data_IF_408630202678
#
_entry.id   IF_408630202678
#
_cell.length_a   1.000
_cell.length_b   1.000
_cell.length_c   1.000
_cell.angle_alpha   90.00
_cell.angle_beta   90.00
_cell.angle_gamma   90.00
#
_symmetry.space_group_name_H-M   'P 1'
#
loop_
_entity.id
_entity.type
_entity.pdbx_description
1 polymer ?
#
# COMPACT_ATOMS: atom_id res chain seq x y z
N UNK A 1 -50.71 -7.99 31.75
CA UNK A 1 -49.74 -7.32 32.75
C UNK A 1 -48.36 -7.89 32.27
N UNK A 2 -47.59 -7.46 31.03
CA UNK A 2 -46.14 -8.04 30.24
C UNK A 2 -45.23 -7.87 31.84
N UNK A 3 -44.40 -8.89 32.07
CA UNK A 3 -43.66 -8.79 33.08
C UNK A 3 -42.13 -8.33 32.42
N UNK A 4 -41.78 -6.34 32.70
CA UNK A 4 -41.37 -5.44 32.30
C UNK A 4 -40.01 -6.66 33.21
N UNK A 5 -39.13 -7.33 32.52
CA UNK A 5 -38.05 -7.54 32.75
C UNK A 5 -36.99 -6.53 33.35
N UNK A 6 -36.43 -6.66 34.62
CA UNK A 6 -35.67 -5.71 35.30
C UNK A 6 -34.71 -6.11 34.68
N UNK A 7 -33.75 -5.02 33.52
CA UNK A 7 -32.71 -5.11 32.96
C UNK A 7 -31.62 -5.04 33.55
N UNK A 8 -30.70 -6.19 33.77
CA UNK A 8 -30.06 -6.95 34.56
C UNK A 8 -29.08 -5.29 34.64
N UNK A 9 -29.09 -4.90 35.99
CA UNK A 9 -28.52 -3.52 36.02
C UNK A 9 -26.94 -4.04 36.50
N UNK A 10 -25.67 -3.67 35.31
CA UNK A 10 -24.54 -4.08 35.54
C UNK A 10 -23.48 -2.32 35.67
N UNK A 11 -22.70 -2.38 36.02
CA UNK A 11 -21.54 -1.20 35.82
C UNK A 11 -21.53 -1.29 34.48
N UNK A 12 -20.88 0.17 33.79
CA UNK A 12 -20.59 0.59 32.68
C UNK A 12 -19.72 -0.49 31.98
N UNK A 13 -19.77 -0.55 30.56
CA UNK A 13 -19.14 -1.31 30.19
C UNK A 13 -18.17 -0.84 28.99
N UNK A 14 -17.67 0.39 29.50
CA UNK A 14 -17.02 1.03 28.48
C UNK A 14 -15.59 0.58 28.87
N UNK A 15 -14.39 0.71 28.38
CA UNK A 15 -13.45 -0.06 27.78
C UNK A 15 -12.51 1.49 27.64
N UNK A 16 -11.51 1.98 29.21
CA UNK A 16 -11.28 2.41 29.64
C UNK A 16 -9.89 2.82 28.87
N UNK A 17 -9.81 4.49 28.28
CA UNK A 17 -8.55 4.97 27.92
C UNK A 17 -6.76 4.33 28.46
N UNK A 18 -6.24 4.36 28.03
CA UNK A 18 -4.50 4.10 28.91
C UNK A 18 -4.76 4.67 29.84
N UNK A 19 -5.15 5.87 30.47
CA UNK A 19 -5.26 6.61 31.64
C UNK A 19 -6.73 7.33 32.37
N UNK A 20 -7.36 6.47 31.87
CA UNK A 20 -8.86 6.93 32.37
C UNK A 20 -8.98 5.24 33.59
N UNK A 21 -9.84 5.87 34.34
CA UNK A 21 -10.05 4.67 35.74
C UNK A 21 -11.44 3.96 34.97
N UNK A 22 -11.81 2.27 35.35
CA UNK A 22 -13.51 1.72 35.28
C UNK A 22 -14.46 3.34 35.54
N UNK A 23 -15.19 3.22 34.77
CA UNK A 23 -16.47 4.22 34.99
C UNK A 23 -17.56 3.12 36.29
N UNK A 24 -17.48 4.13 37.40
CA UNK A 24 -17.78 3.66 38.08
C UNK A 24 -19.70 3.71 37.65
N UNK A 25 -19.99 4.55 37.44
CA UNK A 25 -21.68 4.28 36.37
C UNK A 25 -22.15 3.35 36.49
N UNK A 26 -23.99 2.91 36.71
CA UNK A 26 -24.77 2.13 36.57
C UNK A 26 -25.05 2.13 34.94
N UNK A 27 -24.98 0.85 34.35
CA UNK A 27 -25.07 0.88 32.83
C UNK A 27 -26.38 0.17 32.54
N UNK A 28 -26.53 0.98 31.24
CA UNK A 28 -28.21 0.62 31.15
C UNK A 28 -28.04 -0.13 29.66
N UNK A 29 -29.02 -0.78 29.11
CA UNK A 29 -29.72 -1.44 28.11
C UNK A 29 -28.93 -3.09 28.46
N UNK A 30 -29.28 -3.75 26.98
CA UNK A 30 -28.75 -4.95 26.85
C UNK A 30 -27.76 -5.29 26.84
N UNK A 31 -26.84 -4.81 25.37
CA UNK A 31 -25.28 -4.60 25.60
C UNK A 31 -25.14 -3.78 24.16
N UNK A 32 -23.88 -3.01 24.43
CA UNK A 32 -23.04 -2.88 25.63
C UNK A 32 -23.55 -1.73 26.37
N UNK A 33 -23.44 -2.26 27.78
CA UNK A 33 -23.95 -1.53 29.11
C UNK A 33 -23.32 -0.07 29.47
N UNK A 34 -23.55 0.98 29.17
CA UNK A 34 -23.16 1.71 28.91
C UNK A 34 -23.74 2.84 29.74
N UNK A 35 -23.39 3.77 30.60
CA UNK A 35 -24.00 4.96 31.07
C UNK A 35 -24.40 6.37 30.12
N UNK A 36 -25.15 6.90 30.87
CA UNK A 36 -25.99 8.03 29.81
C UNK A 36 -24.33 8.34 29.27
N UNK A 37 -23.40 9.33 29.71
CA UNK A 37 -22.40 9.77 29.41
C UNK A 37 -21.50 9.36 28.36
N UNK A 38 -21.14 7.53 28.31
CA UNK A 38 -20.96 6.81 27.27
C UNK A 38 -21.69 6.80 26.22
N UNK A 39 -22.90 6.51 26.69
CA UNK A 39 -23.96 6.53 25.24
C UNK A 39 -24.00 7.80 24.75
N UNK A 40 -23.90 9.12 25.03
CA UNK A 40 -23.99 10.06 23.97
C UNK A 40 -22.61 9.83 23.77
N UNK A 41 -21.17 9.64 24.17
CA UNK A 41 -20.36 9.10 23.24
C UNK A 41 -19.72 8.08 21.86
N UNK A 42 -20.75 7.01 22.50
CA UNK A 42 -20.88 6.06 21.98
C UNK A 42 -21.67 6.92 20.74
N UNK A 43 -23.07 7.35 20.35
CA UNK A 43 -23.51 8.08 19.45
C UNK A 43 -22.81 9.14 18.84
N UNK A 44 -22.08 10.06 19.58
CA UNK A 44 -21.26 10.83 18.57
C UNK A 44 -20.25 10.13 18.08
N UNK A 45 -19.37 8.96 18.36
CA UNK A 45 -18.49 8.20 17.72
C UNK A 45 -19.19 7.80 16.44
N UNK A 46 -20.91 7.01 16.27
CA UNK A 46 -21.45 6.13 15.47
C UNK A 46 -21.69 7.60 14.12
N UNK A 47 -21.94 8.58 14.93
CA UNK A 47 -21.94 9.33 14.07
C UNK A 47 -20.81 10.04 13.19
N UNK A 48 -20.22 10.40 13.63
CA UNK A 48 -18.84 10.69 12.88
C UNK A 48 -18.23 9.51 12.08
N UNK A 49 -18.13 8.18 12.35
CA UNK A 49 -17.60 7.71 11.46
C UNK A 49 -18.42 6.92 9.76
N UNK A 50 -19.87 6.94 10.67
CA UNK A 50 -21.08 7.24 9.89
C UNK A 50 -20.61 8.22 8.64
N UNK A 51 -20.59 9.28 8.97
CA UNK A 51 -20.19 10.30 7.89
C UNK A 51 -18.73 10.10 7.34
N UNK A 52 -18.03 10.04 8.03
CA UNK A 52 -16.85 8.97 6.91
C UNK A 52 -16.82 8.31 6.14
N UNK A 53 -17.92 7.21 6.36
CA UNK A 53 -18.39 5.98 5.33
C UNK A 53 -18.87 6.41 4.38
N UNK A 54 -20.03 7.06 4.45
CA UNK A 54 -20.37 7.71 3.56
C UNK A 54 -19.48 8.79 2.27
N UNK A 55 -18.96 9.56 2.92
CA UNK A 55 -17.75 10.52 2.21
C UNK A 55 -16.72 9.10 1.76
N UNK A 56 -16.41 8.46 1.93
CA UNK A 56 -15.67 7.43 1.69
C UNK A 56 -16.18 6.39 0.38
N UNK A 57 -17.84 6.47 0.80
CA UNK A 57 -18.29 5.35 -0.63
C UNK A 57 -18.17 6.15 -1.90
N UNK A 58 -18.23 7.40 -1.50
CA UNK A 58 -18.55 8.50 -2.81
C UNK A 58 -17.29 9.22 -3.61
N UNK A 59 -16.44 9.15 -2.66
CA UNK A 59 -14.75 8.90 -3.47
C UNK A 59 -14.15 7.80 -4.41
N UNK A 60 -15.10 6.54 -3.40
CA UNK A 60 -14.56 5.29 -3.80
C UNK A 60 -15.20 5.08 -5.07
N UNK A 61 -16.50 5.60 -5.23
CA UNK A 61 -17.41 5.27 -6.46
C UNK A 61 -16.95 6.56 -7.68
N UNK A 62 -16.17 7.70 -7.09
CA UNK A 62 -15.41 8.92 -7.74
C UNK A 62 -14.70 8.09 -8.80
N UNK A 63 -13.42 7.46 -7.98
CA UNK A 63 -12.12 7.24 -8.33
C UNK A 63 -12.52 5.47 -8.82
N UNK A 64 -13.81 5.16 -8.90
CA UNK A 64 -13.91 3.59 -9.67
C UNK A 64 -14.44 3.74 -11.14
N UNK A 65 -15.38 4.94 -11.55
CA UNK A 65 -16.02 5.52 -12.09
C UNK A 65 -14.84 6.11 -13.18
N UNK A 66 -13.85 6.86 -12.95
CA UNK A 66 -12.84 7.16 -13.58
C UNK A 66 -12.35 5.68 -14.60
N UNK A 67 -12.43 6.00 -15.63
CA UNK A 67 -11.93 5.05 -16.80
C UNK A 67 -10.29 5.03 -16.93
N UNK A 68 -9.65 4.02 -16.03
CA UNK A 68 -8.39 4.54 -16.14
C UNK A 68 -7.30 3.62 -17.14
N UNK A 69 -8.14 2.96 -17.89
CA UNK A 69 -7.44 2.01 -19.07
C UNK A 69 -7.24 2.77 -19.97
N UNK A 70 -7.65 3.75 -20.33
CA UNK A 70 -7.47 4.76 -21.70
C UNK A 70 -6.32 6.03 -21.21
N UNK A 71 -5.39 5.79 -20.68
CA UNK A 71 -4.51 6.61 -19.72
C UNK A 71 -3.56 7.11 -21.22
N UNK A 72 -4.06 6.54 -22.41
CA UNK A 72 -2.91 7.78 -23.60
C UNK A 72 -3.72 8.82 -23.63
N UNK A 73 -4.90 9.17 -23.67
CA UNK A 73 -5.91 10.06 -23.72
C UNK A 73 -5.73 11.21 -22.55
N UNK A 74 -5.24 10.90 -21.73
CA UNK A 74 -4.85 12.00 -20.34
C UNK A 74 -3.65 12.63 -20.98
N UNK A 75 -4.26 14.34 -20.16
CA UNK A 75 -2.89 15.37 -20.36
C UNK A 75 -2.22 15.42 -18.96
N UNK A 76 -0.86 16.07 -18.65
CA UNK A 76 -0.43 15.74 -16.72
C UNK A 76 -1.64 16.59 -16.36
N UNK A 77 -2.87 17.34 -16.14
CA UNK A 77 -3.35 17.91 -15.25
C UNK A 77 -4.59 17.17 -15.11
N UNK A 78 -5.30 16.28 -16.03
CA UNK A 78 -5.84 14.91 -15.86
C UNK A 78 -5.05 14.14 -14.77
N UNK A 79 -4.24 13.80 -14.97
CA UNK A 79 -3.36 12.76 -14.59
C UNK A 79 -2.97 13.79 -12.70
N UNK A 80 -2.99 14.58 -12.62
CA UNK A 80 -2.70 15.17 -11.25
C UNK A 80 -4.06 15.34 -10.95
N UNK A 81 -4.82 15.83 -10.91
CA UNK A 81 -6.78 15.58 -10.74
C UNK A 81 -6.84 14.67 -10.35
N UNK A 82 -6.12 13.23 -10.96
CA UNK A 82 -6.56 12.04 -10.50
C UNK A 82 -6.24 11.36 -9.21
N UNK A 83 -4.68 11.33 -9.37
CA UNK A 83 -3.87 11.14 -8.35
C UNK A 83 -4.10 11.74 -6.97
N UNK A 84 -4.74 13.07 -7.09
CA UNK A 84 -5.74 13.88 -6.06
C UNK A 84 -6.60 13.01 -5.55
N UNK A 85 -7.31 12.99 -6.16
CA UNK A 85 -8.47 12.23 -6.16
C UNK A 85 -8.57 10.61 -4.90
N UNK A 86 -7.26 9.89 -5.57
CA UNK A 86 -6.87 9.13 -5.34
C UNK A 86 -6.25 9.12 -4.44
N UNK A 87 -5.88 9.67 -3.63
CA UNK A 87 -5.17 10.11 -2.21
C UNK A 87 -5.87 10.72 -1.01
N UNK A 88 -6.40 11.66 -1.71
CA UNK A 88 -7.98 11.92 -0.65
C UNK A 88 -8.62 10.63 -0.77
N UNK A 89 -9.27 9.73 -1.46
CA UNK A 89 -9.69 8.84 -0.90
C UNK A 89 -9.71 7.82 -0.48
N UNK A 90 -7.89 7.46 -0.07
CA UNK A 90 -7.21 6.42 0.52
C UNK A 90 -6.89 7.17 1.78
N UNK A 91 -6.86 8.47 2.38
CA UNK A 91 -6.70 9.05 3.89
C UNK A 91 -8.51 9.30 4.21
N UNK A 92 -9.55 9.07 3.50
CA UNK A 92 -10.84 8.79 3.68
C UNK A 92 -11.11 7.57 4.30
N UNK A 93 -10.56 6.48 3.63
CA UNK A 93 -10.64 5.09 3.94
C UNK A 93 -9.77 4.45 4.87
N UNK A 94 -8.90 5.17 5.33
CA UNK A 94 -7.97 5.26 6.15
C UNK A 94 -8.72 5.60 7.45
N UNK A 95 -9.09 6.74 7.61
CA UNK A 95 -9.74 7.40 8.57
C UNK A 95 -11.00 6.67 9.02
N UNK A 96 -12.02 6.51 8.25
CA UNK A 96 -13.22 5.42 8.30
C UNK A 96 -12.63 4.50 9.18
N UNK A 97 -11.50 3.57 9.06
CA UNK A 97 -11.29 2.16 9.52
C UNK A 97 -10.44 2.54 10.60
N UNK A 98 -9.84 3.84 10.90
CA UNK A 98 -9.33 4.33 11.94
C UNK A 98 -10.84 4.46 13.18
N UNK A 99 -11.42 5.51 12.58
CA UNK A 99 -12.87 5.48 13.67
C UNK A 99 -13.56 4.52 14.03
N UNK A 100 -13.79 3.22 12.64
CA UNK A 100 -14.22 2.26 13.38
C UNK A 100 -13.79 1.48 14.05
N UNK A 101 -12.52 0.92 14.01
CA UNK A 101 -11.35 0.81 15.43
C UNK A 101 -11.71 0.64 16.65
N UNK A 102 -11.25 2.59 16.45
CA UNK A 102 -11.38 3.40 18.40
C UNK A 102 -12.72 2.90 18.85
N UNK A 103 -13.58 3.20 18.23
CA UNK A 103 -15.42 3.19 18.38
C UNK A 103 -15.21 1.31 18.53
N UNK A 104 -14.57 0.40 18.23
CA UNK A 104 -14.69 -0.91 18.55
C UNK A 104 -13.89 -0.98 19.75
N UNK A 105 -12.45 -0.62 19.51
CA UNK A 105 -12.10 -1.06 20.76
C UNK A 105 -12.79 -0.25 22.30
N UNK A 106 -13.21 1.09 21.79
CA UNK A 106 -13.80 1.89 23.00
C UNK A 106 -14.70 1.41 23.90
N UNK A 107 -15.73 0.65 23.21
CA UNK A 107 -17.31 -0.10 23.67
C UNK A 107 -17.22 -1.55 23.44
N UNK A 108 -16.46 -2.52 22.68
CA UNK A 108 -16.59 -3.88 22.93
C UNK A 108 -15.29 -4.23 23.07
N UNK A 109 -15.41 -4.74 24.38
CA UNK A 109 -14.06 -5.61 25.38
C UNK A 109 -14.29 -7.01 24.55
N UNK A 110 -13.04 -7.23 24.02
CA UNK A 110 -12.87 -8.35 24.03
C UNK A 110 -13.00 -9.44 25.14
N UNK A 111 -13.98 -9.67 25.86
CA UNK A 111 -13.94 -10.40 26.51
C UNK A 111 -12.78 -11.63 26.62
N UNK A 112 -11.75 -12.10 26.43
CA UNK A 112 -10.26 -12.86 26.89
C UNK A 112 -11.28 -14.47 27.54
N UNK A 113 -12.64 -14.95 27.09
CA UNK A 113 -13.04 -16.19 26.94
C UNK A 113 -12.69 -16.52 25.61
N UNK A 114 -11.32 -16.50 25.17
CA UNK A 114 -10.48 -17.50 24.75
C UNK A 114 -11.06 -18.64 24.05
N UNK A 115 -11.97 -19.34 23.40
CA UNK A 115 -11.88 -20.88 23.25
C UNK A 115 -12.96 -21.06 22.90
N UNK A 116 -14.42 -20.60 23.55
CA UNK A 116 -15.69 -21.48 23.43
C UNK A 116 -16.65 -20.86 22.43
N UNK A 117 -16.43 -19.68 22.63
CA UNK A 117 -17.31 -18.56 21.48
C UNK A 117 -16.92 -19.12 20.27
N UNK A 118 -15.39 -18.41 19.83
CA UNK A 118 -15.05 -18.95 18.55
C UNK A 118 -15.36 -19.67 17.93
N UNK A 119 -15.56 -21.40 18.48
CA UNK A 119 -16.36 -22.33 17.24
C UNK A 119 -17.51 -22.16 17.45
N UNK A 120 -17.96 -21.82 17.69
CA UNK A 120 -19.75 -21.87 17.57
C UNK A 120 -19.93 -20.38 16.57
N UNK A 121 -19.11 -19.61 16.36
CA UNK A 121 -19.21 -18.21 15.68
C UNK A 121 -18.56 -18.41 14.12
N UNK A 122 -17.79 -19.53 13.98
CA UNK A 122 -17.14 -19.87 12.74
C UNK A 122 -18.36 -21.14 12.27
N UNK A 123 -19.37 -21.53 12.83
CA UNK A 123 -19.71 -22.44 12.49
C UNK A 123 -21.31 -22.28 11.22
N UNK A 124 -21.84 -20.72 11.24
CA UNK A 124 -22.50 -19.76 10.46
C UNK A 124 -23.90 -20.22 10.62
N UNK A 125 -24.39 -20.86 11.31
CA UNK A 125 -25.67 -21.23 12.23
C UNK A 125 -26.72 -19.91 12.57
N UNK A 126 -27.15 -19.68 11.87
CA UNK A 126 -28.27 -18.81 11.07
C UNK A 126 -29.31 -19.19 12.54
N UNK A 127 -29.79 -19.26 13.94
CA UNK A 127 -30.88 -19.03 14.29
C UNK A 127 -31.55 -17.72 14.31
N UNK A 128 -32.79 -17.75 13.69
CA UNK A 128 -33.42 -16.30 13.26
C UNK A 128 -33.24 -15.27 12.99
N UNK A 129 -32.59 -14.88 11.81
CA UNK A 129 -32.28 -13.97 10.85
C UNK A 129 -31.56 -12.77 11.23
N UNK A 130 -31.57 -12.56 13.02
CA UNK A 130 -31.24 -10.95 12.44
C UNK A 130 -30.10 -11.25 13.74
N UNK A 131 -28.48 -11.31 13.26
CA UNK A 131 -27.29 -11.55 13.87
C UNK A 131 -26.28 -10.16 13.28
N UNK A 132 -26.70 -9.12 13.99
CA UNK A 132 -25.18 -8.20 14.09
C UNK A 132 -24.44 -8.59 15.00
N UNK A 133 -23.28 -10.03 14.75
CA UNK A 133 -22.44 -10.45 15.25
C UNK A 133 -21.36 -9.81 15.31
N UNK A 134 -20.37 -9.52 15.99
CA UNK A 134 -19.22 -9.08 16.04
C UNK A 134 -18.15 -9.24 14.76
N UNK A 135 -18.37 -10.47 13.90
CA UNK A 135 -18.06 -10.90 12.24
C UNK A 135 -18.66 -9.94 11.79
N UNK A 136 -19.56 -9.16 11.69
CA UNK A 136 -19.82 -8.00 11.18
C UNK A 136 -18.84 -6.79 10.70
N UNK A 137 -18.07 -6.61 11.88
CA UNK A 137 -17.35 -5.55 12.26
C UNK A 137 -16.05 -5.79 11.75
N UNK A 138 -15.69 -6.76 11.87
CA UNK A 138 -14.48 -7.29 10.88
C UNK A 138 -14.54 -7.60 9.78
N UNK A 139 -15.26 -8.29 9.23
CA UNK A 139 -15.56 -8.39 7.31
C UNK A 139 -16.06 -7.09 7.06
N UNK A 140 -16.26 -6.28 7.45
CA UNK A 140 -16.90 -4.76 7.23
C UNK A 140 -15.62 -4.02 6.93
N UNK A 141 -14.23 -3.99 8.30
CA UNK A 141 -12.91 -3.86 8.11
C UNK A 141 -12.16 -4.28 6.92
N UNK A 142 -12.59 -5.74 6.81
CA UNK A 142 -11.47 -6.18 5.36
C UNK A 142 -12.43 -6.21 4.01
N UNK A 143 -13.66 -5.41 4.18
CA UNK A 143 -14.23 -5.06 2.70
C UNK A 143 -13.41 -3.40 2.64
N UNK A 144 -12.91 -2.45 3.66
CA UNK A 144 -12.43 -1.55 3.38
C UNK A 144 -10.81 -1.37 3.08
N UNK A 145 -10.58 -2.47 3.71
CA UNK A 145 -9.16 -2.93 3.61
C UNK A 145 -8.91 -3.23 2.03
N UNK A 146 -10.47 -3.92 1.49
CA UNK A 146 -10.11 -4.27 0.09
C UNK A 146 -10.61 -3.08 -0.49
N UNK A 147 -11.33 -2.15 -0.25
CA UNK A 147 -11.57 -1.02 -1.35
C UNK A 147 -10.60 -0.15 -1.66
N UNK A 148 -9.49 0.17 -0.14
CA UNK A 148 -7.88 0.50 0.24
C UNK A 148 -7.07 -0.12 -0.27
N UNK A 149 -7.08 -0.97 -0.81
CA UNK A 149 -5.74 -1.69 -1.84
C UNK A 149 -6.39 -1.76 -3.02
N UNK A 150 -7.29 -1.65 -3.98
CA UNK A 150 -7.83 -1.32 -4.93
C UNK A 150 -7.52 0.04 -5.43
N UNK A 151 -7.78 1.23 -4.20
CA UNK A 151 -7.07 2.56 -5.05
C UNK A 151 -5.89 2.80 -4.80
N UNK A 152 -5.23 2.08 -4.06
CA UNK A 152 -3.91 2.10 -3.87
C UNK A 152 -3.52 1.68 -5.52
N UNK A 153 -3.85 0.28 -6.04
CA UNK A 153 -3.39 -0.04 -7.44
C UNK A 153 -3.62 0.53 -8.46
N UNK A 154 -4.84 1.69 -8.28
CA UNK A 154 -5.02 2.75 -9.36
C UNK A 154 -4.27 3.99 -8.90
N UNK A 155 -3.89 4.86 -7.68
CA UNK A 155 -2.63 5.44 -7.37
C UNK A 155 -1.55 4.97 -7.91
N UNK A 156 -0.87 4.02 -7.29
CA UNK A 156 0.67 3.27 -8.33
C UNK A 156 0.24 3.25 -9.95
N UNK A 157 -0.87 3.31 -10.36
CA UNK A 157 -0.70 3.17 -11.68
C UNK A 157 -1.00 4.85 -12.60
N UNK A 158 -1.08 5.42 -11.66
CA UNK A 158 -1.23 7.08 -12.21
C UNK A 158 0.30 7.85 -11.50
N UNK A 159 0.90 7.00 -11.01
CA UNK A 159 2.23 7.40 -10.74
C UNK A 159 3.21 6.95 -11.71
N UNK A 160 2.90 6.06 -12.29
CA UNK A 160 3.42 5.05 -13.56
C UNK A 160 3.16 6.40 -14.67
N UNK A 161 1.66 6.45 -15.04
CA UNK A 161 1.49 7.38 -15.89
C UNK A 161 2.09 8.81 -15.91
N UNK A 162 2.20 9.28 -14.83
CA UNK A 162 2.31 11.09 -14.26
C UNK A 162 4.09 10.78 -14.80
N UNK A 163 5.10 9.57 -14.38
CA UNK A 163 6.34 9.67 -14.67
C UNK A 163 6.55 9.80 -16.53
N UNK A 164 5.43 8.57 -17.39
CA UNK A 164 5.79 8.62 -18.45
C UNK A 164 5.63 9.81 -19.18
N UNK A 165 4.52 10.33 -18.80
CA UNK A 165 4.53 11.73 -19.44
C UNK A 165 5.38 12.80 -19.17
N UNK A 166 6.26 13.11 -17.64
CA UNK A 166 7.10 13.93 -17.75
C UNK A 166 8.70 13.06 -18.63
N UNK A 167 8.77 12.15 -18.71
CA UNK A 167 9.78 11.52 -19.63
C UNK A 167 9.28 11.82 -20.52
N UNK A 168 8.54 11.83 -21.22
CA UNK A 168 8.13 12.16 -22.43
C UNK A 168 8.04 13.57 -22.70
N UNK A 169 7.68 14.57 -21.97
CA UNK A 169 7.97 15.94 -22.45
C UNK A 169 9.47 16.69 -22.16
N UNK A 170 10.09 15.51 -21.03
CA UNK A 170 11.64 16.04 -21.33
C UNK A 170 12.28 15.76 -22.42
N UNK A 171 11.69 14.34 -23.19
CA UNK A 171 12.74 13.59 -24.55
C UNK A 171 12.02 14.84 -25.30
N UNK A 172 11.12 15.00 -25.64
CA UNK A 172 10.48 16.29 -26.54
C UNK A 172 11.40 17.58 -26.50
N UNK A 173 11.54 17.87 -24.99
CA UNK A 173 11.97 19.13 -24.85
C UNK A 173 14.14 19.10 -25.36
N UNK A 174 14.31 17.76 -25.17
CA UNK A 174 15.59 17.61 -25.17
C UNK A 174 15.70 17.55 -27.10
N UNK A 175 14.50 16.73 -27.63
CA UNK A 175 15.12 16.99 -28.86
C UNK A 175 14.55 18.45 -29.61
N UNK A 176 13.84 19.18 -29.52
CA UNK A 176 14.04 20.83 -29.75
C UNK A 176 15.20 21.54 -29.31
N UNK A 177 15.87 21.03 -28.28
CA UNK A 177 17.40 21.78 -27.57
C UNK A 177 18.23 21.49 -28.95
N UNK A 178 18.19 19.74 -29.36
CA UNK A 178 19.44 19.25 -30.02
C UNK A 178 19.29 19.74 -31.47
N UNK A 179 17.38 20.13 -31.73
CA UNK A 179 17.38 20.45 -32.92
C UNK A 179 17.81 22.03 -33.45
N UNK A 180 17.41 22.72 -32.51
CA UNK A 180 18.09 24.04 -32.16
C UNK A 180 19.79 24.37 -32.39
N UNK A 181 20.17 23.41 -31.44
CA UNK A 181 21.54 22.92 -31.46
C UNK A 181 22.64 22.60 -32.90
N UNK A 182 21.68 21.83 -33.70
CA UNK A 182 22.11 21.68 -35.08
C UNK A 182 21.85 22.77 -35.93
N UNK A 183 20.58 23.53 -35.71
CA UNK A 183 20.34 25.11 -37.29
C UNK A 183 21.08 25.80 -36.28
N UNK A 184 21.99 26.18 -35.37
CA UNK A 184 22.98 27.04 -35.07
C UNK A 184 24.25 26.66 -35.21
N UNK A 185 24.14 25.18 -35.49
CA UNK A 185 26.08 24.52 -35.93
C UNK A 185 25.59 25.06 -38.00
N UNK A 186 25.00 24.49 -38.18
CA UNK A 186 24.53 25.15 -39.53
C UNK A 186 24.62 26.42 -39.81
N UNK A 187 24.32 27.32 -39.20
CA UNK A 187 24.18 28.46 -39.16
C UNK A 187 25.38 28.84 -39.65
N UNK A 188 26.43 28.55 -38.31
CA UNK A 188 27.77 29.31 -37.74
C UNK A 188 28.31 28.35 -39.41
N UNK A 189 27.92 27.50 -39.93
CA UNK A 189 28.76 26.61 -40.91
C UNK A 189 28.65 27.42 -42.55
N UNK A 190 27.19 28.28 -42.71
CA UNK A 190 27.07 28.68 -43.74
C UNK A 190 27.76 30.04 -43.46
N UNK A 191 27.53 30.66 -42.32
CA UNK A 191 28.81 31.51 -42.35
C UNK A 191 30.44 31.80 -42.53
N UNK A 192 30.75 30.90 -42.09
CA UNK A 192 31.94 30.48 -42.60
C UNK A 192 32.63 29.97 -43.97
N UNK A 193 31.74 29.71 -44.65
CA UNK A 193 31.53 29.75 -45.84
C UNK A 193 31.85 31.19 -46.89
N UNK A 194 30.53 31.96 -45.92
CA UNK A 194 30.39 33.10 -46.87
C UNK A 194 31.64 34.17 -46.51
N UNK A 195 32.48 34.18 -45.64
CA UNK A 195 33.23 35.29 -44.92
C UNK A 195 34.66 34.56 -45.37
N UNK A 196 34.54 33.55 -45.90
CA UNK A 196 36.18 33.00 -45.97
C UNK A 196 36.20 33.30 -47.73
N UNK A 197 34.86 33.64 -48.69
CA UNK A 197 34.81 33.82 -50.07
C UNK A 197 35.43 35.27 -50.49
N UNK A 198 35.55 36.01 -49.48
CA UNK A 198 36.63 37.41 -49.78
C UNK A 198 37.39 37.47 -50.32
N UNK A 199 37.66 38.12 -51.51
CA UNK A 199 39.06 38.08 -52.89
C UNK A 199 39.97 37.88 -51.81
N UNK A 200 40.87 37.14 -52.08
CA UNK A 200 42.51 37.48 -51.59
C UNK A 200 43.15 38.57 -51.88
N UNK A 201 43.34 39.43 -51.27
CA UNK A 201 44.08 40.63 -51.68
C UNK A 201 45.59 40.01 -51.42
N UNK A 202 46.24 40.04 -52.95
CA UNK A 202 47.87 39.73 -52.68
C UNK A 202 48.41 40.17 -51.81
N UNK A 203 48.76 39.76 -50.71
CA UNK A 203 49.35 40.52 -49.79
C UNK A 203 50.82 39.76 -48.92
N UNK A 204 51.77 39.81 -49.46
CA UNK A 204 53.05 39.51 -49.45
C UNK A 204 53.24 40.38 -47.96
N UNK A 205 53.31 39.41 -46.62
CA UNK A 205 54.13 39.78 -45.39
C UNK A 205 54.66 38.66 -44.54
N UNK A 206 55.72 38.49 -44.05
CA UNK A 206 56.79 37.43 -43.05
C UNK A 206 55.61 37.60 -41.77
N UNK A 207 55.89 35.48 -41.73
CA UNK A 207 55.72 35.13 -40.36
C UNK A 207 57.26 36.40 -39.40
N UNK A 208 56.35 36.82 -38.32
CA UNK A 208 57.21 37.15 -37.41
C UNK A 208 57.18 36.02 -35.78
N UNK A 209 57.90 35.23 -35.34
CA UNK A 209 57.85 34.21 -34.25
C UNK A 209 58.34 35.01 -33.26
N UNK A 210 57.64 35.25 -32.39
CA UNK A 210 57.61 35.43 -31.10
C UNK A 210 57.26 34.57 -30.36
N UNK A 211 58.25 34.50 -29.47
CA UNK A 211 58.44 33.63 -28.05
C UNK A 211 57.64 34.01 -27.03
N UNK A 212 57.22 33.68 -26.24
CA UNK A 212 56.71 33.84 -24.96
C UNK A 212 57.72 33.80 -23.90
N UNK A 213 57.75 34.38 -22.46
CA UNK A 213 58.66 34.47 -21.82
C UNK A 213 58.21 33.03 -21.07
N UNK A 214 58.64 31.84 -20.45
CA UNK A 214 58.63 31.28 -19.24
C UNK A 214 58.51 32.29 -17.97
N UNK A 215 57.22 32.20 -17.26
CA UNK A 215 57.26 32.70 -15.99
C UNK A 215 56.77 31.33 -15.11
N UNK A 216 58.39 31.16 -14.76
CA UNK A 216 58.44 29.49 -13.58
C UNK A 216 57.66 29.92 -12.27
N UNK A 217 56.07 29.94 -12.57
CA UNK A 217 55.58 30.21 -11.09
C UNK A 217 56.02 28.84 -10.52
N UNK A 218 55.95 28.09 -9.69
CA UNK A 218 56.16 27.15 -8.68
C UNK A 218 54.54 26.68 -8.54
N UNK A 219 53.93 26.15 -8.76
CA UNK A 219 52.80 25.63 -8.72
C UNK A 219 52.69 24.93 -7.29
N UNK A 220 52.08 24.81 -6.30
CA UNK A 220 52.06 23.59 -5.17
C UNK A 220 51.45 22.76 -6.31
N UNK A 221 52.36 21.51 -6.04
CA UNK A 221 52.13 19.92 -6.90
C UNK A 221 51.09 20.01 -6.28
N UNK A 222 49.79 19.26 -7.12
CA UNK A 222 48.46 19.32 -7.03
C UNK A 222 48.79 17.54 -5.84
N UNK A 223 48.23 17.58 -4.91
CA UNK A 223 48.45 16.49 -3.82
C UNK A 223 47.58 15.25 -4.96
N UNK A 224 48.42 14.57 -5.04
CA UNK A 224 47.67 13.47 -6.27
C UNK A 224 46.82 12.57 -5.62
N UNK A 225 45.80 12.57 -6.27
CA UNK A 225 44.23 11.98 -6.08
C UNK A 225 44.96 10.53 -5.38
N UNK A 226 44.49 10.20 -4.23
CA UNK A 226 44.88 9.16 -3.72
C UNK A 226 43.24 7.93 -3.97
N UNK A 227 43.32 6.98 -3.95
CA UNK A 227 42.12 5.82 -4.28
C UNK A 227 41.03 5.99 -3.13
N UNK A 228 40.18 6.54 -3.03
CA UNK A 228 39.23 6.73 -2.09
C UNK A 228 38.68 5.22 -1.16
N UNK A 229 39.31 4.25 -1.61
CA UNK A 229 39.55 3.31 -0.82
C UNK A 229 40.99 3.39 0.27
N UNK A 230 41.96 4.19 0.12
CA UNK A 230 42.87 4.00 0.26
C UNK A 230 43.18 4.41 1.84
N UNK A 231 42.07 5.51 1.81
CA UNK A 231 41.68 6.50 3.27
C UNK A 231 40.86 5.91 4.00
N UNK A 232 40.28 4.62 3.56
CA UNK A 232 39.74 4.05 4.06
C UNK A 232 39.92 2.69 5.24
N UNK A 233 40.75 2.05 4.62
CA UNK A 233 41.14 1.00 4.76
C UNK A 233 42.86 0.30 4.89
N UNK A 234 43.88 1.63 4.58
CA UNK A 234 44.77 1.35 4.34
C UNK A 234 45.43 0.31 3.45
N UNK A 235 45.06 -0.02 2.32
CA UNK A 235 44.89 -1.03 1.06
C UNK A 235 46.00 -0.08 0.18
N UNK A 236 47.04 -1.40 -0.01
CA UNK A 236 48.17 -0.65 -1.12
C UNK A 236 47.54 -0.31 -2.63
N UNK A 237 46.81 0.33 -2.40
CA UNK A 237 46.74 1.40 -3.39
C UNK A 237 47.24 2.62 -3.74
N UNK A 238 48.82 2.62 -3.93
CA UNK A 238 49.93 4.00 -3.71
C UNK A 238 49.58 4.23 -5.24
N UNK A 239 49.58 3.14 -6.14
CA UNK A 239 49.91 3.60 -8.01
C UNK A 239 49.12 3.86 -8.59
N UNK A 240 48.82 5.02 -9.12
CA UNK A 240 47.97 5.78 -9.96
C UNK A 240 45.74 5.63 -10.19
N UNK A 241 45.55 6.40 -8.83
CA UNK A 241 44.57 6.97 -9.33
C UNK A 241 44.82 7.88 -10.94
N UNK A 242 44.55 7.12 -12.00
CA UNK A 242 44.77 8.05 -13.38
C UNK A 242 44.34 9.82 -13.42
N UNK A 243 44.80 10.56 -14.03
CA UNK A 243 44.02 11.94 -14.52
C UNK A 243 42.90 11.69 -14.37
N UNK A 244 42.38 12.08 -12.94
CA UNK A 244 41.17 12.64 -12.45
C UNK A 244 40.12 11.41 -12.23
N UNK A 245 40.32 10.36 -12.64
CA UNK A 245 39.51 9.10 -11.59
C UNK A 245 39.35 8.69 -10.34
N UNK A 246 38.61 8.72 -9.55
CA UNK A 246 37.95 8.84 -7.87
C UNK A 246 38.76 7.36 -7.19
N UNK A 247 39.16 6.46 -8.41
CA UNK A 247 39.19 5.26 -8.24
C UNK A 247 40.67 4.35 -8.71
N UNK A 248 41.39 3.73 -8.23
CA UNK A 248 42.30 2.75 -9.42
C UNK A 248 41.82 1.85 -10.20
N UNK A 249 41.67 1.52 -11.39
CA UNK A 249 41.03 0.64 -11.84
C UNK A 249 40.64 -0.39 -11.66
N UNK A 250 41.33 -1.09 -10.43
CA UNK A 250 40.52 -2.60 -10.02
C UNK A 250 39.55 -2.45 -8.78
N UNK A 251 39.62 -1.59 -8.18
CA UNK A 251 38.56 -0.86 -7.45
C UNK A 251 37.41 -0.19 -8.78
N UNK A 252 37.76 0.16 -9.60
CA UNK A 252 36.42 0.83 -10.67
C UNK A 252 35.79 -1.01 -11.58
N UNK A 253 36.86 -1.22 -11.25
CA UNK A 253 36.25 -2.89 -11.88
C UNK A 253 35.17 -3.48 -11.06
N UNK A 254 35.92 -4.06 -10.03
CA UNK A 254 34.90 -4.30 -8.80
C UNK A 254 33.66 -3.27 -8.05
N UNK A 255 33.71 -2.31 -8.32
CA UNK A 255 32.47 -1.24 -8.39
C UNK A 255 31.50 -1.42 -9.39
N UNK A 256 32.03 -1.33 -10.58
CA UNK A 256 31.16 -1.79 -12.01
C UNK A 256 30.48 -3.25 -11.76
N UNK A 257 31.17 -4.45 -11.22
CA UNK A 257 30.65 -5.33 -11.03
C UNK A 257 29.65 -5.39 -10.03
N UNK A 258 29.68 -5.10 -8.74
CA UNK A 258 29.28 -4.70 -7.61
C UNK A 258 27.69 -4.19 -7.84
N UNK A 259 27.67 -3.12 -9.04
CA UNK A 259 26.71 -2.47 -9.58
C UNK A 259 25.48 -3.15 -10.42
N UNK A 260 26.40 -3.96 -10.98
CA UNK A 260 25.53 -4.90 -11.82
C UNK A 260 25.18 -5.83 -11.34
N UNK A 261 25.46 -6.40 -10.23
CA UNK A 261 25.08 -7.71 -9.35
C UNK A 261 24.15 -7.10 -8.73
N UNK A 262 23.99 -5.77 -8.08
CA UNK A 262 22.67 -5.38 -7.12
C UNK A 262 21.71 -4.87 -8.18
N UNK A 263 21.65 -4.36 -9.32
CA UNK A 263 20.52 -4.44 -10.05
C UNK A 263 20.44 -5.66 -11.11
N UNK A 264 20.92 -6.76 -11.03
CA UNK A 264 20.19 -8.08 -11.04
C UNK A 264 19.49 -8.41 -10.22
N UNK A 265 19.73 -8.40 -8.67
CA UNK A 265 19.08 -8.73 -7.70
C UNK A 265 18.02 -7.93 -7.12
N UNK A 266 17.99 -6.82 -7.33
CA UNK A 266 16.70 -5.70 -7.32
C UNK A 266 15.27 -6.18 -8.41
N UNK A 267 16.45 -6.04 -9.56
CA UNK A 267 15.47 -6.58 -10.78
C UNK A 267 14.60 -7.95 -10.35
N UNK A 268 15.31 -9.18 -10.19
CA UNK A 268 15.10 -10.24 -9.36
C UNK A 268 13.95 -9.98 -8.08
N UNK A 269 14.25 -9.18 -7.40
CA UNK A 269 13.19 -9.25 -5.98
C UNK A 269 11.96 -8.42 -6.63
N UNK A 270 11.88 -7.15 -7.18
CA UNK A 270 10.69 -6.66 -7.71
C UNK A 270 10.23 -7.82 -8.51
N UNK A 271 10.65 -8.23 -9.62
CA UNK A 271 9.65 -9.70 -10.13
C UNK A 271 8.91 -10.66 -9.46
N UNK A 272 9.77 -10.63 -8.05
CA UNK A 272 8.95 -11.74 -6.90
C UNK A 272 7.97 -11.22 -6.29
N UNK A 273 7.85 -9.87 -5.83
CA UNK A 273 6.97 -8.82 -5.05
C UNK A 273 5.97 -9.18 -5.49
N UNK A 274 5.10 -8.95 -6.36
CA UNK A 274 3.87 -9.24 -6.73
C UNK A 274 3.12 -10.61 -6.26
N UNK A 275 4.28 -11.87 -6.86
CA UNK A 275 3.60 -12.89 -6.20
C UNK A 275 3.79 -13.05 -4.45
N UNK A 276 4.95 -12.77 -3.79
CA UNK A 276 4.85 -12.67 -2.22
C UNK A 276 3.50 -11.95 -1.91
N UNK A 277 3.00 -10.92 -2.56
CA UNK A 277 1.99 -10.05 -2.34
C UNK A 277 0.65 -11.18 -2.46
N UNK A 278 0.67 -11.63 -3.43
CA UNK A 278 -0.40 -12.71 -3.45
C UNK A 278 -0.92 -13.98 -2.38
N UNK A 279 0.84 -14.25 -2.25
CA UNK A 279 0.89 -15.55 -1.55
C UNK A 279 0.27 -14.68 -0.16
N UNK A 280 0.61 -13.85 0.32
CA UNK A 280 0.25 -12.90 1.79
C UNK A 280 -1.31 -12.90 2.02
N UNK A 281 -2.26 -13.04 1.06
CA UNK A 281 -3.72 -12.16 0.79
C UNK A 281 -4.20 -13.54 -0.09
N UNK A 282 -3.86 -14.44 0.13
CA UNK A 282 -4.43 -15.69 -0.02
C UNK A 282 -4.58 -16.20 0.97
N UNK A 283 -6.82 -16.56 1.34
CA UNK A 283 -7.54 -17.35 1.89
C UNK A 283 -7.13 -18.62 2.03
N UNK A 284 -7.08 -19.31 1.56
CA UNK A 284 -7.28 -20.86 1.52
C UNK A 284 -5.64 -21.29 1.04
N UNK A 285 -5.14 -22.51 1.61
CA UNK A 285 -3.44 -22.76 0.97
C UNK A 285 -3.69 -24.15 1.19
N UNK A 286 -3.54 -25.36 -0.09
CA UNK A 286 -3.23 -26.62 -0.43
C UNK A 286 -1.75 -26.92 0.35
N UNK A 287 -1.90 -28.19 0.94
CA UNK A 287 -0.65 -28.64 1.04
C UNK A 287 0.58 -28.56 -0.10
N UNK A 288 0.14 -28.60 -1.37
CA UNK A 288 1.12 -28.56 -2.24
C UNK A 288 1.76 -27.33 -2.82
N UNK A 289 0.48 -25.83 -2.40
CA UNK A 289 0.97 -24.84 -2.38
C UNK A 289 2.04 -24.40 -1.55
N UNK A 290 1.76 -24.80 -0.21
CA UNK A 290 2.50 -24.17 0.73
C UNK A 290 4.03 -25.12 1.09
N UNK A 291 4.18 -26.27 0.17
CA UNK A 291 5.26 -26.77 -0.04
C UNK A 291 6.16 -25.92 -1.11
N UNK A 292 5.26 -25.03 -2.04
CA UNK A 292 6.09 -24.31 -3.30
C UNK A 292 6.23 -22.97 -2.79
N UNK A 293 5.33 -22.53 -1.59
CA UNK A 293 5.35 -20.66 -1.59
C UNK A 293 6.17 -21.05 -0.58
N UNK A 294 6.19 -21.72 1.05
CA UNK A 294 7.66 -21.50 1.79
C UNK A 294 9.03 -21.16 0.55
N UNK A 295 9.61 -22.17 0.43
CA UNK A 295 11.48 -22.01 -0.64
C UNK A 295 10.90 -20.62 -1.30
N UNK A 296 10.16 -21.08 -1.96
CA UNK A 296 9.61 -19.14 -2.55
C UNK A 296 10.11 -17.77 -1.64
N UNK A 297 9.20 -18.05 -0.63
CA UNK A 297 9.18 -16.51 0.22
C UNK A 297 10.64 -16.85 0.94
N UNK A 298 11.43 -17.62 1.27
CA UNK A 298 12.92 -17.92 1.41
C UNK A 298 13.81 -17.31 0.80
N UNK A 299 13.48 -17.44 -0.41
CA UNK A 299 14.57 -17.21 -1.62
C UNK A 299 14.00 -15.60 -1.26
N UNK A 300 12.82 -14.88 -1.97
CA UNK A 300 12.31 -13.52 -1.50
C UNK A 300 13.60 -12.46 -0.57
N UNK A 301 13.16 -13.49 0.98
CA UNK A 301 14.34 -12.76 2.16
C UNK A 301 15.92 -12.90 1.86
N UNK A 302 16.29 -13.83 1.30
CA UNK A 302 17.71 -14.23 0.78
C UNK A 302 18.10 -13.12 -0.23
N UNK A 303 17.10 -12.80 -1.43
CA UNK A 303 17.52 -11.37 -2.10
C UNK A 303 17.74 -10.11 -1.37
N UNK A 304 16.47 -9.99 -0.36
CA UNK A 304 16.90 -9.00 0.60
C UNK A 304 18.29 -8.82 1.21
N UNK A 305 18.56 -9.80 1.92
CA UNK A 305 20.05 -9.59 2.17
C UNK A 305 20.92 -9.65 1.48
N UNK A 306 20.72 -9.89 0.07
CA UNK A 306 21.76 -10.06 -1.42
C UNK A 306 21.97 -8.41 -1.77
N UNK A 307 20.80 -7.73 -1.37
CA UNK A 307 20.44 -6.54 -2.02
C UNK A 307 21.08 -5.45 -1.20
N UNK A 308 21.21 -5.75 0.05
CA UNK A 308 21.89 -5.32 1.24
C UNK A 308 22.93 -5.23 1.01
N UNK A 309 23.86 -6.56 1.23
CA UNK A 309 24.93 -6.70 1.16
C UNK A 309 25.85 -6.45 0.16
N UNK A 310 25.31 -5.89 -0.88
CA UNK A 310 25.75 -5.01 -2.35
C UNK A 310 25.70 -3.47 -2.18
N UNK A 311 24.48 -3.11 -2.05
CA UNK A 311 24.78 -1.79 -1.45
C UNK A 311 25.55 -1.37 -0.18
N UNK A 312 26.07 -2.23 0.73
CA UNK A 312 27.07 -2.41 1.65
C UNK A 312 28.30 -2.15 1.41
N UNK A 313 28.57 -3.48 0.05
CA UNK A 313 29.64 -3.05 -0.71
C UNK A 313 30.20 -1.95 -1.79
N UNK A 314 29.11 -1.30 -2.03
CA UNK A 314 29.13 -0.51 -3.09
C UNK A 314 29.20 0.88 -2.62
N UNK A 315 28.87 0.98 -1.44
CA UNK A 315 29.33 2.16 -0.15
C UNK A 315 30.56 2.23 0.72
N UNK A 316 31.20 0.99 0.61
CA UNK A 316 32.88 0.73 0.94
C UNK A 316 33.36 1.34 -0.07
N UNK A 317 33.17 0.85 -1.89
CA UNK A 317 33.75 0.88 -2.45
C UNK A 317 33.88 2.41 -3.58
N UNK A 318 32.95 3.21 -2.97
CA UNK A 318 32.77 4.66 -3.32
C UNK A 318 33.04 5.53 -2.13
N UNK A 319 34.01 4.91 -1.05
CA UNK A 319 34.60 5.55 -0.05
C UNK A 319 33.64 6.01 0.54
N UNK A 320 32.17 5.96 1.53
CA UNK A 320 31.00 6.69 2.33
C UNK A 320 30.72 7.81 1.53
N UNK A 321 31.34 8.39 0.33
CA UNK A 321 30.89 9.60 -0.37
C UNK A 321 29.44 9.52 -0.41
N UNK A 322 28.12 9.00 -0.96
CA UNK A 322 26.91 8.68 -0.24
C UNK A 322 26.43 7.85 0.33
N UNK A 323 25.03 8.44 0.76
CA UNK A 323 24.55 7.32 2.14
C UNK A 323 23.90 6.39 1.58
N UNK A 324 23.79 4.81 2.49
CA UNK A 324 23.89 3.56 2.17
C UNK A 324 22.65 3.52 1.31
N UNK A 325 22.08 4.36 1.18
CA UNK A 325 20.16 4.04 1.02
C UNK A 325 20.23 4.87 -0.65
N UNK A 326 21.08 5.30 -1.11
CA UNK A 326 21.57 5.92 -2.20
C UNK A 326 21.61 5.13 -3.81
N UNK A 327 22.03 3.67 -2.83
CA UNK A 327 22.46 2.85 -4.03
C UNK A 327 21.40 1.52 -4.22
N UNK A 328 20.31 1.81 -3.48
CA UNK A 328 19.05 0.92 -3.73
C UNK A 328 18.21 1.68 -4.71
N UNK A 329 17.99 1.21 -5.76
CA UNK A 329 16.62 1.92 -6.29
C UNK A 329 15.18 1.31 -5.73
N UNK A 330 15.70 -0.08 -5.65
CA UNK A 330 14.05 -1.43 -5.25
C UNK A 330 14.09 -0.91 -3.51
N UNK A 331 13.01 0.40 -3.57
CA UNK A 331 12.18 0.01 -2.34
C UNK A 331 11.45 -1.01 -1.96
N UNK A 332 12.32 -1.60 -0.87
CA UNK A 332 12.08 -2.85 -0.35
C UNK A 332 10.06 -3.11 0.39
N UNK A 333 9.60 -1.80 0.50
CA UNK A 333 8.57 -1.53 0.80
C UNK A 333 7.43 -1.63 -0.10
N UNK A 334 8.06 -2.15 -1.18
CA UNK A 334 6.55 -1.90 -2.84
C UNK A 334 5.97 -3.07 -2.43
N UNK A 335 4.93 -2.89 -2.77
CA UNK A 335 3.65 -3.45 -1.73
C UNK A 335 3.49 -3.71 -0.29
N UNK A 336 4.08 -2.69 0.67
CA UNK A 336 3.55 -3.23 2.24
C UNK A 336 4.01 -4.39 2.67
N UNK A 337 5.53 -4.66 1.77
CA UNK A 337 6.09 -5.93 2.18
C UNK A 337 7.67 -6.21 2.69
N UNK A 338 7.50 -4.94 4.07
CA UNK A 338 8.81 -5.27 5.13
C UNK A 338 9.43 -6.43 5.24
N UNK A 339 10.72 -6.64 5.64
CA UNK A 339 11.33 -7.88 5.92
C UNK A 339 10.67 -8.88 6.94
N UNK A 340 10.04 -7.87 7.83
CA UNK A 340 9.21 -8.44 8.95
C UNK A 340 7.95 -9.11 8.73
N UNK A 341 7.44 -8.75 7.87
CA UNK A 341 5.67 -8.86 7.04
C UNK A 341 5.99 -9.90 6.52
N UNK A 342 7.37 -10.11 5.80
CA UNK A 342 7.53 -11.28 4.71
C UNK A 342 8.24 -12.66 5.79
N UNK A 343 8.88 -12.45 6.56
CA UNK A 343 9.44 -13.43 7.92
C UNK A 343 8.40 -13.89 8.54
N UNK A 344 7.36 -12.79 8.68
CA UNK A 344 5.84 -13.48 9.46
C UNK A 344 4.77 -14.36 8.72
N UNK A 345 5.22 -14.23 7.45
CA UNK A 345 4.37 -14.62 6.44
C UNK A 345 4.98 -16.09 6.19
N UNK A 346 6.34 -15.68 6.34
CA UNK A 346 6.90 -17.76 6.06
C UNK A 346 6.96 -18.13 7.44
N UNK A 347 7.09 -17.80 8.32
CA UNK A 347 6.29 -18.57 9.86
C UNK A 347 5.46 -19.20 10.14
N UNK A 348 4.34 -18.39 8.91
CA UNK A 348 2.43 -18.34 9.20
C UNK A 348 2.67 -19.58 8.16
N UNK A 349 3.05 -19.94 7.35
CA UNK A 349 3.07 -21.02 6.39
C UNK A 349 3.53 -21.89 6.91
N UNK A 350 4.61 -21.99 7.41
CA UNK A 350 5.08 -23.16 8.40
C UNK A 350 4.54 -23.72 9.36
N UNK A 351 3.62 -22.69 10.21
CA UNK A 351 2.59 -23.08 10.80
C UNK A 351 1.52 -23.73 10.57
N UNK A 352 1.17 -23.18 9.18
CA UNK A 352 -0.11 -24.04 8.15
C UNK A 352 0.24 -25.42 7.64
N UNK A 353 1.21 -25.59 7.55
CA UNK A 353 2.42 -26.43 6.79
C UNK A 353 2.06 -27.93 8.04
N UNK A 354 2.75 -27.33 9.23
CA UNK A 354 2.38 -28.20 10.72
C UNK A 354 1.10 -28.75 10.86
N UNK A 355 0.28 -27.90 10.63
CA UNK A 355 -1.38 -27.76 11.13
C UNK A 355 -1.89 -28.87 10.23
N UNK A 356 -1.67 -28.85 8.66
CA UNK A 356 -1.91 -29.75 8.04
C UNK A 356 -1.54 -31.20 7.64
N UNK A 357 -0.41 -31.25 8.19
CA UNK A 357 0.33 -32.92 8.19
C UNK A 357 0.43 -33.81 9.56
N UNK A 358 -0.40 -32.19 10.52
CA UNK A 358 -0.83 -33.44 11.96
C UNK A 358 -1.89 -34.39 11.48
N UNK A 359 -1.60 -35.36 11.75
CA UNK A 359 -2.52 -36.77 11.29
C UNK A 359 -4.29 -36.17 12.59
N UNK A 360 -4.96 -35.95 11.48
CA UNK A 360 -6.24 -35.83 12.52
C UNK A 360 -6.58 -36.99 13.24
N UNK A 361 -6.53 -36.78 14.51
CA UNK A 361 -7.02 -37.17 15.78
C UNK A 361 -8.31 -38.36 14.90
N UNK A 362 -7.66 -39.83 15.27
CA UNK A 362 -8.67 -40.91 14.74
C UNK A 362 -10.02 -40.83 15.69
N UNK A 363 -11.39 -40.16 14.79
CA UNK A 363 -12.25 -39.89 15.72
C UNK A 363 -12.81 -41.30 16.25
N UNK A 364 -12.15 -42.45 16.01
CA UNK A 364 -12.37 -44.01 16.04
C UNK A 364 -12.35 -44.01 17.79
N UNK A 365 -11.70 -43.39 18.59
CA UNK A 365 -10.73 -43.85 19.75
C UNK A 365 -11.92 -43.42 21.03
N UNK A 366 -13.31 -42.72 20.88
CA UNK A 366 -13.55 -42.04 21.62
C UNK A 366 -15.15 -42.66 21.53
N UNK A 367 -15.60 -43.37 20.79
CA UNK A 367 -16.42 -44.15 20.95
C UNK A 367 -16.69 -45.35 21.69
N UNK A 368 -15.80 -45.71 22.74
CA UNK A 368 -16.29 -46.70 23.75
C UNK A 368 -16.46 -45.87 24.91
N UNK A 369 -17.19 -45.47 24.94
CA UNK A 369 -18.32 -45.25 26.55
C UNK A 369 -18.67 -46.51 26.88
N UNK A 370 -18.38 -46.60 28.18
CA UNK A 370 -18.77 -47.83 28.98
C UNK A 370 -20.79 -47.68 28.91
N UNK A 371 -20.67 -49.14 28.23
CA UNK A 371 -22.43 -49.90 28.06
C UNK A 371 -22.68 -49.97 29.76
N UNK A 372 -23.51 -48.83 30.32
CA UNK A 372 -23.94 -48.98 31.06
C UNK A 372 -25.12 -49.05 31.04
N UNK A 373 -25.60 -50.23 31.61
CA UNK A 373 -26.74 -50.92 31.82
C UNK A 373 -28.34 -50.49 31.29
N UNK A 374 -29.49 -50.62 30.65
CA UNK A 374 -30.56 -50.43 30.79
C UNK A 374 -30.93 -50.64 31.77
N UNK A 375 -32.31 -50.01 32.55
CA UNK A 375 -33.27 -50.08 33.06
C UNK A 375 -34.51 -49.75 31.72
N UNK A 376 -34.86 -50.75 31.04
CA UNK A 376 -36.01 -51.28 31.15
C UNK A 376 -37.28 -49.97 30.47
N UNK A 377 -37.75 -50.52 29.35
CA UNK A 377 -39.27 -49.69 29.39
C UNK A 377 -40.19 -49.08 29.69
N UNK A 378 -40.94 -48.18 29.11
CA UNK A 378 -42.11 -47.81 28.91
C UNK A 378 -42.41 -47.22 27.58
N UNK A 379 -43.13 -47.70 26.43
CA UNK A 379 -43.54 -47.01 25.66
C UNK A 379 -44.26 -45.61 25.39
N UNK A 380 -44.36 -45.45 24.63
CA UNK A 380 -44.98 -43.88 23.87
C UNK A 380 -45.57 -43.63 22.26
N UNK A 381 -46.54 -43.88 21.72
CA UNK A 381 -47.08 -43.61 20.79
C UNK A 381 -46.77 -43.28 19.79
N UNK A 382 -46.34 -43.52 18.79
CA UNK A 382 -46.31 -43.07 17.01
C UNK A 382 -47.55 -41.68 16.70
N UNK A 383 -47.01 -40.52 16.85
CA UNK A 383 -47.59 -39.41 16.47
C UNK A 383 -47.50 -39.17 14.96
N UNK A 384 -48.09 -39.36 14.14
CA UNK A 384 -48.47 -38.99 12.59
C UNK A 384 -48.52 -37.62 12.50
N UNK A 385 -47.97 -36.77 12.73
CA UNK A 385 -47.88 -34.76 11.78
C UNK A 385 -48.12 -34.72 10.71
N UNK A 386 -49.45 -34.66 9.88
CA UNK A 386 -49.30 -34.17 8.53
C UNK A 386 -49.08 -32.63 8.97
N UNK A 387 -48.81 -32.20 7.69
CA UNK A 387 -48.15 -30.81 7.12
C UNK A 387 -49.38 -29.98 6.53
N UNK A 388 -50.22 -29.00 6.90
CA UNK A 388 -50.93 -28.20 6.31
C UNK A 388 -50.05 -27.26 5.35
N UNK A 389 -50.78 -27.51 3.95
CA UNK A 389 -50.50 -26.39 2.97
C UNK A 389 -51.01 -25.37 3.47
N UNK A 390 -50.91 -24.06 3.46
CA UNK A 390 -51.90 -22.72 2.98
C UNK A 390 -51.22 -21.94 2.22
N UNK A 391 -51.67 -21.44 0.89
CA UNK A 391 -51.50 -20.59 0.09
C UNK A 391 -52.37 -19.44 0.16
N UNK A 392 -51.78 -18.49 0.36
CA UNK A 392 -52.46 -17.00 0.50
C UNK A 392 -51.47 -15.77 -0.45
N UNK A 393 -52.07 -15.47 -1.63
CA UNK A 393 -52.12 -14.07 -1.88
C UNK A 393 -51.31 -13.20 -1.10
N UNK A 394 -50.43 -12.23 -2.19
CA UNK A 394 -50.01 -10.79 -1.72
C UNK A 394 -51.02 -9.64 -1.08
N UNK A 395 -51.18 -8.93 -0.34
CA UNK A 395 -51.96 -8.40 -0.41
C UNK A 395 -51.13 -6.54 -0.06
N UNK A 396 -51.10 -6.11 -0.80
CA UNK A 396 -50.73 -4.16 -0.86
C UNK A 396 -51.86 -3.86 0.02
N UNK A 397 -51.20 -2.84 1.08
CA UNK A 397 -51.83 -1.60 1.73
C UNK A 397 -50.58 -0.38 1.88
N UNK A 398 -50.97 0.67 1.22
CA UNK A 398 -50.18 2.12 1.42
C UNK A 398 -51.24 2.54 2.77
N UNK A 399 -50.01 3.73 3.14
CA UNK A 399 -50.36 4.69 4.25
C UNK A 399 -49.15 4.70 5.03
N UNK A 400 -48.15 6.01 4.60
CA UNK A 400 -48.39 7.30 4.44
C UNK A 400 -48.78 8.05 5.94
N UNK A 401 -48.06 9.31 6.27
CA UNK A 401 -48.39 9.93 7.39
C UNK A 401 -47.17 9.40 8.39
N UNK A 402 -45.76 10.41 9.10
CA UNK A 402 -45.72 11.93 8.69
C UNK A 402 -45.44 12.50 9.63
N UNK A 403 -44.59 13.67 9.68
CA UNK A 403 -43.56 14.68 10.40
C UNK A 403 -42.18 14.32 10.67
N UNK A 404 -41.48 15.36 9.94
CA UNK A 404 -41.31 16.52 9.91
C UNK A 404 -40.28 17.31 10.18
N UNK A 405 -39.04 17.50 9.28
CA UNK A 405 -37.98 18.71 9.95
C UNK A 405 -37.74 19.34 8.78
N UNK A 406 -38.35 20.32 8.53
CA UNK A 406 -37.98 21.95 7.85
C UNK A 406 -36.68 22.07 8.79
N UNK A 407 -35.61 22.88 8.49
CA UNK A 407 -34.83 22.75 7.23
C UNK A 407 -33.78 23.59 7.66
N UNK A 408 -32.79 23.73 6.49
CA UNK A 408 -31.84 25.16 6.73
C UNK A 408 -31.24 24.95 5.09
N UNK A 409 -31.57 25.88 4.18
CA UNK A 409 -31.06 26.02 2.87
C UNK A 409 -29.89 27.43 3.02
N UNK A 410 -28.79 26.48 3.18
CA UNK A 410 -27.58 27.65 2.58
C UNK A 410 -27.58 27.46 1.07
N UNK A 411 -28.01 28.52 0.09
CA UNK A 411 -27.37 29.09 -1.24
C UNK A 411 -26.24 29.40 -1.15
N UNK A 412 -25.69 29.37 -2.45
CA UNK A 412 -24.46 29.27 -2.82
C UNK A 412 -24.40 29.50 -4.20
N UNK A 413 -24.94 30.40 -4.49
CA UNK A 413 -24.64 31.04 -5.95
C UNK A 413 -23.24 30.84 -6.97
N UNK A 414 -22.42 30.37 -7.80
CA UNK A 414 -21.64 30.57 -8.63
C UNK A 414 -22.49 30.78 -9.86
N UNK A 415 -22.01 32.02 -10.55
CA UNK A 415 -22.64 32.50 -11.89
C UNK A 415 -21.96 31.90 -13.16
N UNK A 416 -22.60 31.38 -14.22
CA UNK A 416 -21.90 31.08 -15.03
C UNK A 416 -20.79 31.25 -16.14
N UNK A 417 -20.03 30.70 -16.43
CA UNK A 417 -18.83 31.32 -17.76
C UNK A 417 -20.28 30.20 -19.17
N UNK A 418 -20.61 31.18 -19.76
CA UNK A 418 -20.66 30.79 -21.25
C UNK A 418 -20.08 31.26 -21.85
N UNK A 419 -19.00 30.62 -22.99
CA UNK A 419 -18.22 30.72 -24.34
C UNK A 419 -18.03 29.87 -24.85
N UNK A 420 -18.75 28.89 -25.79
CA UNK A 420 -19.10 29.80 -27.12
C UNK A 420 -17.59 28.62 -27.60
N UNK A 421 -18.00 27.72 -28.30
CA UNK A 421 -16.81 27.42 -29.33
C UNK A 421 -17.61 26.20 -30.44
N UNK A 422 -18.22 26.48 -31.41
CA UNK A 422 -18.91 25.99 -32.87
C UNK A 422 -18.66 26.85 -33.82
N UNK A 423 -17.20 25.65 -34.27
CA UNK A 423 -16.93 25.78 -35.52
C UNK A 423 -17.43 24.57 -36.59
N UNK A 424 -17.95 24.45 -37.46
CA UNK A 424 -18.96 23.78 -38.12
C UNK A 424 -17.76 22.94 -39.32
N UNK A 425 -18.24 22.37 -39.55
CA UNK A 425 -17.76 21.90 -41.54
C UNK A 425 -17.55 23.31 -41.79
#
# INVERSE_FOLDING_TARGET
MPHRRLSSAGTCQVVPRDNELPCPERGYGERPRLCPAHRAEYGQLTAEYKATSEEAEIRYTRVRAQDWDDAALWNMTDVEEAVASASLCIDTLNREIRGRQEHHRRFFVERTLGLVLHRCWRSGLTVDGYFVGHDGHEAWINRLRKKLVQVEAVATQLGHCRTALVNEQNRRAEEIRLAEERRKREAARISYWTATSRPIPASTHRCSCCVDPVTSHAFPQPTRPVCVTYLANNSRCTMDAMSGAVRCQEHQDAFIQALSSLRAAEKQYDAMGLSIYNIRYRGDHTVRQIAEDIPYVARYLMLADTINAWAGKLHRLDGYSKPLDSYREANMSVYGLSRDVVDNLRKRLEDIRKNLLLPKPNPTVMAQEPVVAAPTQYGRAQGSYQAPRQATTPQSRSEDEGAGWVGTLVAATVVGIATFFRFGR
#
